data_IF_010294046364
#
_entry.id   IF_010294046364
#
_cell.length_a   1.000
_cell.length_b   1.000
_cell.length_c   1.000
_cell.angle_alpha   90.00
_cell.angle_beta   90.00
_cell.angle_gamma   90.00
#
_symmetry.space_group_name_H-M   'P 1'
#
loop_
_entity.id
_entity.type
_entity.pdbx_description
1 polymer ?
#
# COMPACT_ATOMS: atom_id res chain seq x y z
N UNK A 1 10.21 -18.17 1.15
CA UNK A 1 8.82 -16.90 0.30
C UNK A 1 9.40 -15.82 1.69
N UNK A 2 9.10 -14.31 0.70
CA UNK A 2 9.45 -13.22 1.51
C UNK A 2 8.53 -12.79 2.66
N UNK A 3 7.07 -13.22 2.36
CA UNK A 3 6.40 -12.94 2.78
C UNK A 3 5.51 -14.26 2.99
N UNK A 4 5.60 -15.20 4.16
CA UNK A 4 4.67 -16.28 4.27
C UNK A 4 3.23 -15.85 4.36
N UNK A 5 3.35 -15.09 5.20
CA UNK A 5 1.64 -14.58 5.65
C UNK A 5 0.88 -13.37 4.69
N UNK A 6 1.17 -13.30 3.56
CA UNK A 6 0.38 -12.56 2.77
C UNK A 6 -0.95 -12.99 2.14
N UNK A 7 -1.66 -12.52 2.16
CA UNK A 7 -2.78 -12.08 1.12
C UNK A 7 -2.82 -11.96 -0.14
N UNK A 8 -2.86 -12.52 -0.74
CA UNK A 8 -2.43 -11.74 -1.90
C UNK A 8 -4.54 -10.97 -3.11
N UNK A 9 -3.91 -10.13 -2.91
CA UNK A 9 -5.60 -9.40 -3.73
C UNK A 9 -4.72 -9.08 -4.82
N UNK A 10 -5.85 -9.28 -5.75
CA UNK A 10 -5.45 -9.04 -7.48
C UNK A 10 -7.34 -8.61 -7.62
N UNK A 11 -6.77 -7.01 -8.50
CA UNK A 11 -7.87 -6.34 -9.05
C UNK A 11 -7.45 -5.65 -10.33
N UNK A 12 -8.25 -5.64 -10.94
CA UNK A 12 -8.66 -5.08 -12.23
C UNK A 12 -9.77 -3.95 -12.72
N UNK A 13 -9.25 -2.22 -12.35
CA UNK A 13 -9.67 -1.86 -12.39
C UNK A 13 -9.58 -1.09 -14.11
N UNK A 14 -11.39 -0.97 -14.58
CA UNK A 14 -11.70 -0.59 -16.04
C UNK A 14 -11.19 0.72 -16.33
N UNK A 15 -11.43 1.49 -17.23
CA UNK A 15 -11.29 2.93 -17.70
C UNK A 15 -13.01 3.70 -17.11
N UNK A 16 -13.71 3.27 -16.79
CA UNK A 16 -14.97 4.02 -16.93
C UNK A 16 -15.27 4.64 -15.49
N UNK A 17 -14.56 4.38 -13.77
CA UNK A 17 -14.72 4.53 -12.89
C UNK A 17 -13.83 4.30 -11.94
N UNK A 18 -12.39 4.18 -12.13
CA UNK A 18 -11.56 4.57 -10.97
C UNK A 18 -11.41 4.01 -9.42
N UNK A 19 -12.53 3.32 -9.50
CA UNK A 19 -12.75 2.65 -8.11
C UNK A 19 -11.86 1.50 -7.73
N UNK A 20 -11.11 1.60 -6.49
CA UNK A 20 -10.32 0.44 -5.92
C UNK A 20 -11.05 0.02 -4.72
N UNK A 21 -11.76 -0.18 -5.08
CA UNK A 21 -12.65 -1.40 -3.72
C UNK A 21 -12.07 -2.23 -3.29
N UNK A 22 -11.72 -2.97 -3.89
CA UNK A 22 -10.67 -3.82 -3.27
C UNK A 22 -9.47 -3.79 -1.79
N UNK A 23 -8.73 -2.55 -2.86
CA UNK A 23 -7.47 -1.52 -1.98
C UNK A 23 -8.13 -1.01 -0.73
N UNK A 24 -9.16 -0.20 -1.24
CA UNK A 24 -9.32 1.22 -0.15
C UNK A 24 -10.52 0.01 1.12
N UNK A 25 -10.72 -1.81 0.79
CA UNK A 25 -10.96 -2.41 1.82
C UNK A 25 -9.84 -2.85 2.50
N UNK A 26 -8.67 -3.21 1.78
CA UNK A 26 -7.69 -3.74 2.45
C UNK A 26 -6.65 -2.48 3.20
N UNK A 27 -6.68 -1.58 2.69
CA UNK A 27 -6.27 -0.17 3.48
C UNK A 27 -7.18 -0.07 4.83
N UNK A 28 -8.56 -0.38 4.86
CA UNK A 28 -9.33 -0.03 5.54
C UNK A 28 -9.34 -1.20 6.72
N UNK A 29 -8.63 -2.28 6.80
CA UNK A 29 -8.35 -3.13 7.49
C UNK A 29 -7.20 -3.48 8.05
N UNK A 30 -6.13 -2.74 7.46
CA UNK A 30 -4.67 -2.81 7.87
C UNK A 30 -4.68 -2.18 9.50
N UNK A 31 -4.59 -2.89 10.29
CA UNK A 31 -3.62 -2.32 11.49
C UNK A 31 -2.26 -2.09 11.79
N UNK A 32 -2.59 -1.37 13.25
CA UNK A 32 -0.87 -1.04 13.41
C UNK A 32 0.37 -2.44 13.26
N UNK A 33 0.92 -2.06 12.59
CA UNK A 33 2.15 -3.62 12.57
C UNK A 33 1.73 -4.33 11.22
N UNK A 34 0.70 -3.95 10.60
CA UNK A 34 0.93 -4.55 9.12
C UNK A 34 1.76 -4.09 8.08
N UNK A 35 2.16 -4.95 6.76
CA UNK A 35 2.82 -4.27 5.81
C UNK A 35 1.79 -4.46 4.39
N UNK A 36 1.61 -3.16 3.76
CA UNK A 36 0.82 -2.97 2.43
C UNK A 36 2.30 -3.78 1.85
N UNK A 37 2.19 -4.71 0.87
CA UNK A 37 3.32 -4.90 -0.11
C UNK A 37 2.98 -5.13 -1.70
N UNK A 38 3.08 -3.94 -2.71
CA UNK A 38 2.69 -3.96 -3.79
C UNK A 38 3.95 -3.73 -5.31
N UNK A 39 3.46 -4.41 -5.59
CA UNK A 39 4.74 -5.03 -7.03
C UNK A 39 5.17 -3.69 -7.80
N UNK A 40 4.40 -2.16 -8.06
CA UNK A 40 5.05 -1.23 -8.68
C UNK A 40 4.00 -0.73 -8.00
N UNK A 41 4.90 1.29 -8.13
CA UNK A 41 4.16 2.60 -7.97
C UNK A 41 3.32 2.32 -8.18
N UNK A 42 3.04 1.91 -9.40
CA UNK A 42 1.22 2.62 -10.21
C UNK A 42 0.64 1.64 -9.75
N UNK A 43 0.98 0.63 -9.33
CA UNK A 43 -0.07 -0.19 -8.34
C UNK A 43 -0.82 0.29 -7.12
N UNK A 44 0.50 0.74 -6.19
CA UNK A 44 0.23 1.78 -5.09
C UNK A 44 -0.72 2.97 -5.41
N UNK A 45 -0.42 3.61 -6.04
CA UNK A 45 -1.07 5.30 -6.43
C UNK A 45 -1.05 5.49 -7.96
N UNK A 46 -1.94 6.24 -8.53
CA UNK A 46 -2.06 7.02 -9.74
C UNK A 46 -1.51 8.29 -9.85
N UNK A 47 -1.05 9.18 -8.79
CA UNK A 47 -0.65 10.42 -9.04
C UNK A 47 0.31 10.48 -7.74
N UNK A 48 1.49 11.35 -7.66
CA UNK A 48 3.21 11.59 -6.99
C UNK A 48 1.57 12.12 -5.19
N UNK A 49 0.76 13.11 -5.88
CA UNK A 49 0.10 13.60 -4.82
C UNK A 49 -0.87 12.79 -4.08
N UNK A 50 -1.58 11.62 -4.80
CA UNK A 50 -2.12 10.48 -3.78
C UNK A 50 -1.74 9.84 -3.17
N UNK A 51 -0.15 9.28 -4.18
CA UNK A 51 0.83 9.10 -3.08
C UNK A 51 1.57 8.76 -1.64
N UNK A 52 1.43 10.70 -1.86
CA UNK A 52 2.67 11.07 -0.86
C UNK A 52 0.83 11.25 0.45
N UNK A 53 -0.30 11.17 0.31
CA UNK A 53 -1.26 11.15 1.25
C UNK A 53 -1.52 9.81 1.65
N UNK A 54 -1.37 8.33 0.57
CA UNK A 54 -1.74 7.52 1.03
C UNK A 54 -0.53 6.97 2.06
N UNK A 55 1.09 7.26 1.42
CA UNK A 55 1.55 7.13 2.76
C UNK A 55 1.82 7.58 3.75
N UNK A 56 1.51 8.68 4.32
CA UNK A 56 1.11 9.29 5.44
C UNK A 56 0.16 9.02 6.47
N UNK A 57 -0.99 8.48 5.59
CA UNK A 57 -1.88 8.45 6.60
C UNK A 57 -1.55 6.66 6.61
N UNK A 58 -1.18 6.09 6.22
CA UNK A 58 -1.13 4.44 6.14
C UNK A 58 0.46 4.70 7.30
N UNK A 59 1.47 5.32 7.37
CA UNK A 59 2.20 5.38 8.34
C UNK A 59 1.92 6.02 9.30
N UNK A 60 0.94 7.54 9.60
CA UNK A 60 0.28 7.77 11.30
C UNK A 60 -0.38 6.88 11.47
N UNK A 61 -0.91 5.05 10.66
CA UNK A 61 -1.60 4.23 11.59
C UNK A 61 -0.14 2.96 11.90
N UNK A 62 0.35 3.63 11.92
CA UNK A 62 1.61 2.46 12.06
C UNK A 62 1.58 0.94 10.97
N UNK A 63 1.47 1.30 10.09
CA UNK A 63 1.15 0.28 8.61
C UNK A 63 2.53 0.78 7.79
N UNK A 64 3.43 -0.76 7.42
CA UNK A 64 4.33 -0.30 6.65
C UNK A 64 4.19 -0.46 5.18
N UNK A 65 4.79 0.16 4.40
CA UNK A 65 4.33 0.03 2.87
C UNK A 65 5.98 -0.84 2.21
N UNK A 66 6.06 -1.64 1.16
CA UNK A 66 6.69 -2.15 0.50
C UNK A 66 6.17 -2.11 -1.29
N UNK A 67 6.76 -1.43 -1.98
CA UNK A 67 6.85 -1.45 -3.45
C UNK A 67 8.52 -1.97 -3.72
N UNK A 68 7.82 -3.33 -4.25
CA UNK A 68 9.11 -4.63 -4.63
C UNK A 68 9.92 -3.68 -6.08
N UNK A 69 9.51 -2.45 -6.75
CA UNK A 69 10.66 -2.04 -7.47
C UNK A 69 11.27 -1.27 -6.58
N UNK A 70 11.03 -0.45 -5.41
CA UNK A 70 11.51 1.12 -5.02
C UNK A 70 12.11 1.16 -3.53
N UNK A 71 11.27 0.00 -2.74
CA UNK A 71 11.76 -0.55 -1.47
C UNK A 71 10.80 -0.49 -0.50
N UNK A 72 11.29 -0.50 0.44
CA UNK A 72 10.58 -0.35 1.65
C UNK A 72 10.33 1.28 2.75
N UNK A 73 9.17 1.81 2.88
CA UNK A 73 8.89 2.44 3.73
C UNK A 73 7.95 2.95 4.70
N UNK A 74 8.63 3.05 5.52
CA UNK A 74 8.06 2.64 7.26
C UNK A 74 8.52 3.89 8.02
N UNK A 75 7.86 4.27 9.04
CA UNK A 75 8.25 5.32 10.39
C UNK A 75 9.17 4.95 10.80
N UNK A 76 10.51 3.36 10.83
CA UNK A 76 11.28 3.28 11.79
C UNK A 76 12.41 4.62 11.49
N UNK A 77 12.36 5.40 12.10
CA UNK A 77 13.00 6.42 12.38
C UNK A 77 14.73 5.69 12.44
N UNK A 78 15.62 5.76 11.65
CA UNK A 78 16.54 5.30 12.42
C UNK A 78 17.34 6.27 13.22
N UNK A 79 16.79 5.67 14.78
CA UNK A 79 17.10 6.54 15.76
C UNK A 79 19.57 5.89 16.19
#
# INVERSE_FOLDING_TARGET
>A
QIYPDAEIIAETIGTEKFVRPLFNKMVEKCEEGDMIVCTKLDRFCRSIGEGVRLVDELLSKGIAIHILNMGIIDDSETG
#
